data_IF_363999582874
#
_entry.id   IF_363999582874
#
_cell.length_a   1.000
_cell.length_b   1.000
_cell.length_c   1.000
_cell.angle_alpha   90.00
_cell.angle_beta   90.00
_cell.angle_gamma   90.00
#
_symmetry.space_group_name_H-M   'P 1'
#
loop_
_entity.id
_entity.type
_entity.pdbx_description
1 polymer ?
#
# COMPACT_ATOMS: atom_id res chain seq x y z
N UNK A 1 -9.78 4.94 11.31
CA UNK A 1 -9.65 5.35 10.52
C UNK A 1 -10.39 5.03 9.12
N UNK A 2 -10.89 5.58 8.08
CA UNK A 2 -11.89 5.42 7.05
C UNK A 2 -10.64 5.05 5.65
N UNK A 3 -10.82 3.56 5.52
CA UNK A 3 -9.96 3.01 4.24
C UNK A 3 -10.42 2.85 3.23
N UNK A 4 -11.70 2.99 2.99
CA UNK A 4 -13.08 2.04 1.64
C UNK A 4 -12.03 3.03 0.39
N UNK A 5 -11.38 3.88 0.54
CA UNK A 5 -10.73 4.80 -0.89
C UNK A 5 -9.56 3.76 -1.34
N UNK A 6 -8.75 3.45 -0.31
CA UNK A 6 -7.57 2.60 -0.88
C UNK A 6 -8.56 1.09 -1.22
N UNK A 7 -9.38 0.46 -0.05
CA UNK A 7 -9.78 -1.21 -0.38
C UNK A 7 -10.39 -1.09 -1.52
N UNK A 8 -11.18 -0.55 -2.63
CA UNK A 8 -11.64 -0.17 -4.02
C UNK A 8 -10.52 0.24 -4.66
N UNK A 9 -9.73 0.50 -4.69
CA UNK A 9 -8.43 1.16 -5.31
C UNK A 9 -7.54 -0.43 -5.85
N UNK A 10 -7.23 -1.23 -4.62
CA UNK A 10 -6.66 -2.40 -4.50
C UNK A 10 -7.00 -3.46 -5.02
N UNK A 11 -6.80 -4.52 -6.16
CA UNK A 11 -7.22 -5.54 -7.33
C UNK A 11 -6.32 -6.27 -6.88
N UNK A 12 -6.64 -7.58 -7.10
CA UNK A 12 -5.47 -8.77 -7.28
C UNK A 12 -5.85 -9.67 -8.77
N UNK A 13 -5.35 -10.46 -9.44
CA UNK A 13 -5.68 -11.45 -10.49
C UNK A 13 -6.79 -12.37 -9.72
N UNK A 14 -6.96 -13.27 -10.15
CA UNK A 14 -7.77 -14.52 -10.41
C UNK A 14 -6.65 -15.84 -9.15
N UNK A 15 -7.50 -16.20 -8.31
CA UNK A 15 -6.37 -16.67 -6.86
C UNK A 15 -6.13 -16.31 -5.87
N UNK A 16 -5.53 -14.96 -6.29
CA UNK A 16 -5.07 -13.95 -5.53
C UNK A 16 -5.76 -13.24 -4.09
N UNK A 17 -6.86 -13.74 -3.74
CA UNK A 17 -7.70 -12.75 -3.10
C UNK A 17 -7.45 -13.20 -1.52
N UNK A 18 -6.11 -14.01 -1.03
CA UNK A 18 -6.39 -14.80 0.35
C UNK A 18 -4.71 -13.57 0.21
N UNK A 19 -3.92 -13.38 -0.82
CA UNK A 19 -2.82 -12.55 -0.73
C UNK A 19 -3.37 -10.90 -0.32
N UNK A 20 -4.29 -10.75 -1.83
CA UNK A 20 -5.07 -9.57 -1.15
C UNK A 20 -5.51 -9.32 0.12
N UNK A 21 -6.17 -10.20 0.60
CA UNK A 21 -6.83 -9.84 2.46
C UNK A 21 -5.65 -9.85 3.16
N UNK A 22 -4.46 -10.51 3.00
CA UNK A 22 -3.17 -10.19 3.70
C UNK A 22 -2.79 -8.41 3.92
N UNK A 23 -2.76 -8.29 2.20
CA UNK A 23 -2.27 -6.75 2.42
C UNK A 23 -3.06 -5.77 2.57
N UNK A 24 -4.65 -6.33 2.46
CA UNK A 24 -5.64 -5.24 3.42
C UNK A 24 -5.31 -5.26 5.10
N UNK A 25 -5.60 -6.22 5.86
CA UNK A 25 -5.15 -6.25 6.79
C UNK A 25 -4.54 -5.68 7.35
N UNK A 26 -2.88 -5.96 6.60
CA UNK A 26 -1.59 -5.29 6.99
C UNK A 26 -1.62 -3.86 7.03
N UNK A 27 -2.56 -2.84 5.84
CA UNK A 27 -2.93 -1.68 5.97
C UNK A 27 -3.69 -1.03 6.95
N UNK A 28 -4.63 -1.99 7.23
CA UNK A 28 -5.45 -1.31 8.59
C UNK A 28 -4.55 -1.48 9.90
N UNK A 29 -3.99 -2.18 10.18
CA UNK A 29 -2.82 -2.38 11.39
C UNK A 29 -2.07 -1.27 11.09
N UNK A 30 -1.39 -1.02 9.80
CA UNK A 30 -0.07 0.07 9.67
C UNK A 30 -1.41 1.30 9.78
N UNK A 31 -2.50 1.73 9.44
CA UNK A 31 -3.52 2.74 9.79
C UNK A 31 -3.70 3.09 10.99
N UNK A 32 -4.25 1.94 12.08
CA UNK A 32 -4.75 2.16 12.87
C UNK A 32 -2.84 2.29 14.14
N UNK A 33 -2.30 2.33 13.58
CA UNK A 33 -0.55 2.65 14.58
C UNK A 33 -0.32 3.68 14.06
N UNK A 34 -0.96 4.61 13.16
CA UNK A 34 -0.91 5.65 12.56
C UNK A 34 -1.83 6.65 13.72
N UNK A 35 -2.75 6.31 13.53
CA UNK A 35 -4.28 6.73 14.19
C UNK A 35 -3.58 7.13 15.65
N UNK A 36 -3.42 6.19 16.30
CA UNK A 36 -2.82 5.68 17.93
C UNK A 36 -1.96 6.72 18.18
N UNK A 37 -0.62 6.83 17.25
CA UNK A 37 0.73 7.86 17.54
C UNK A 37 0.26 9.21 16.66
N UNK A 38 -0.25 9.33 15.94
CA UNK A 38 -0.54 10.91 15.80
C UNK A 38 -2.24 11.07 15.37
N UNK A 39 -3.09 11.46 16.67
CA UNK A 39 -4.11 12.00 16.55
C UNK A 39 -4.92 12.39 15.88
N UNK A 40 -4.10 13.59 15.13
CA UNK A 40 -4.26 14.52 14.01
C UNK A 40 -4.62 13.70 12.84
N UNK A 41 -4.50 12.80 12.11
CA UNK A 41 -4.53 12.07 11.10
C UNK A 41 -6.16 11.06 11.67
N UNK A 42 -6.76 11.71 11.09
CA UNK A 42 -8.41 10.92 11.26
C UNK A 42 -8.29 10.14 9.72
N UNK A 43 -8.13 10.63 8.91
CA UNK A 43 -8.52 10.27 7.56
C UNK A 43 -7.13 9.46 6.99
N UNK A 44 -6.87 9.03 6.09
CA UNK A 44 -5.82 8.19 5.54
C UNK A 44 -5.55 9.08 4.06
N UNK A 45 -6.31 9.79 3.87
CA UNK A 45 -5.70 11.35 2.95
C UNK A 45 -4.93 12.02 3.94
N UNK A 46 -5.01 12.02 4.63
CA UNK A 46 -3.78 13.02 5.51
C UNK A 46 -2.44 12.51 5.92
N UNK A 47 -2.71 11.29 5.63
CA UNK A 47 -1.09 10.75 5.70
C UNK A 47 -0.31 11.64 4.93
N UNK A 48 0.56 11.53 5.89
CA UNK A 48 2.03 12.29 4.89
C UNK A 48 3.67 11.42 4.77
N UNK A 49 4.26 11.72 4.11
CA UNK A 49 5.57 10.91 4.32
C UNK A 49 5.96 10.61 5.54
N UNK A 50 5.91 11.60 6.02
CA UNK A 50 6.51 11.63 7.88
C UNK A 50 5.87 10.54 8.30
N UNK A 51 4.74 10.04 8.25
CA UNK A 51 4.33 8.69 8.56
C UNK A 51 4.71 7.22 8.79
N UNK A 52 4.82 7.51 6.87
CA UNK A 52 5.07 6.57 6.41
C UNK A 52 6.33 6.36 6.51
N UNK A 53 7.11 7.10 6.43
CA UNK A 53 8.57 7.11 7.29
C UNK A 53 8.95 6.28 8.65
N UNK A 54 7.72 7.10 9.64
CA UNK A 54 7.71 6.43 11.37
C UNK A 54 7.31 4.86 11.08
N UNK A 55 6.32 4.73 10.22
CA UNK A 55 6.10 2.75 10.24
C UNK A 55 7.37 2.37 9.58
N UNK A 56 8.25 2.79 8.98
CA UNK A 56 9.12 2.16 8.26
C UNK A 56 10.62 1.78 9.56
N UNK A 57 10.77 3.26 10.18
CA UNK A 57 11.83 3.11 10.80
C UNK A 57 11.64 2.68 12.23
N UNK A 58 10.47 2.90 12.94
CA UNK A 58 10.12 2.86 14.35
C UNK A 58 9.23 1.66 14.37
N UNK A 59 7.99 1.34 13.62
CA UNK A 59 6.83 0.51 14.28
C UNK A 59 7.17 -0.70 13.68
N UNK A 60 7.48 -0.60 12.73
CA UNK A 60 7.98 -2.35 11.78
C UNK A 60 9.29 -2.88 12.53
N UNK A 61 9.07 -3.85 12.96
CA UNK A 61 9.89 -5.14 13.65
C UNK A 61 10.81 -5.42 12.20
N UNK A 62 11.98 -6.32 12.18
CA UNK A 62 12.77 -6.43 11.24
C UNK A 62 12.04 -7.66 10.55
N UNK A 63 11.65 -8.49 11.22
CA UNK A 63 11.42 -10.07 10.98
C UNK A 63 9.80 -9.54 9.81
N UNK A 64 9.40 -8.35 10.51
CA UNK A 64 7.97 -8.50 9.39
C UNK A 64 7.95 -7.33 8.67
N UNK A 65 9.14 -6.07 8.19
CA UNK A 65 9.43 -5.45 7.65
C UNK A 65 9.09 -6.06 6.27
N UNK A 66 9.82 -6.79 5.40
CA UNK A 66 9.72 -6.64 3.77
C UNK A 66 7.98 -6.72 3.53
N UNK A 67 7.18 -7.47 4.47
CA UNK A 67 5.65 -7.75 4.42
C UNK A 67 5.07 -6.36 4.79
N UNK A 68 4.93 -5.86 5.39
CA UNK A 68 4.71 -4.46 6.03
C UNK A 68 5.13 -3.10 4.91
N UNK A 69 6.40 -3.23 4.30
CA UNK A 69 6.95 -2.33 3.30
C UNK A 69 5.96 -2.80 2.14
N UNK A 70 5.98 -3.80 1.42
CA UNK A 70 5.32 -4.23 0.47
C UNK A 70 3.73 -3.86 0.61
N UNK A 71 2.82 -3.65 1.41
CA UNK A 71 1.49 -3.23 2.07
C UNK A 71 1.66 -1.83 1.96
N UNK A 72 2.83 -1.09 2.26
CA UNK A 72 2.73 0.62 2.80
C UNK A 72 3.07 0.67 1.27
N UNK A 73 3.86 0.18 0.53
CA UNK A 73 3.89 0.64 -1.35
C UNK A 73 2.65 0.51 -1.97
N UNK A 74 1.47 -0.25 -1.08
CA UNK A 74 0.15 -0.74 -2.34
C UNK A 74 -0.47 0.48 -1.63
N UNK A 75 -0.67 1.02 -0.11
CA UNK A 75 -1.40 1.96 0.58
C UNK A 75 -0.58 3.87 -0.38
N UNK A 76 0.36 3.51 -0.57
CA UNK A 76 1.04 4.97 -1.46
C UNK A 76 0.50 5.20 -2.72
N UNK A 77 1.16 4.02 -3.15
CA UNK A 77 0.07 3.61 -4.79
C UNK A 77 -1.27 4.40 -4.85
N UNK A 78 -2.29 3.70 -3.73
CA UNK A 78 -3.28 3.55 -3.24
C UNK A 78 -4.15 5.21 -2.84
N UNK A 79 -3.13 6.40 -2.82
CA UNK A 79 -3.31 7.55 -2.79
C UNK A 79 -2.96 8.55 -3.58
N UNK A 80 -1.92 7.74 -4.76
CA UNK A 80 -1.75 8.46 -5.72
C UNK A 80 -0.17 9.27 -5.22
N UNK A 81 0.21 8.86 -4.10
CA UNK A 81 1.67 9.54 -4.11
C UNK A 81 2.52 8.28 -3.83
N UNK A 82 3.17 7.97 -5.66
CA UNK A 82 4.25 7.49 -6.11
C UNK A 82 5.30 8.24 -6.38
N UNK A 83 5.20 9.25 -5.85
CA UNK A 83 6.20 10.68 -5.78
C UNK A 83 7.38 10.32 -4.50
N UNK A 84 6.28 9.72 -3.44
CA UNK A 84 7.29 9.61 -2.11
C UNK A 84 7.91 8.21 -1.90
N UNK A 85 7.79 7.11 -3.28
CA UNK A 85 8.24 5.85 -3.10
C UNK A 85 9.92 5.89 -3.29
N UNK A 86 10.31 6.57 -3.84
CA UNK A 86 12.01 7.36 -4.15
C UNK A 86 12.38 7.45 -2.74
N UNK A 87 11.81 8.80 -1.74
CA UNK A 87 12.53 8.82 -0.89
C UNK A 87 11.91 8.44 0.23
N UNK A 88 11.59 7.27 0.43
CA UNK A 88 11.39 6.04 1.20
C UNK A 88 12.01 5.17 0.46
N UNK A 89 12.77 4.80 -0.58
CA UNK A 89 13.72 3.90 -0.69
C UNK A 89 13.00 2.71 -1.15
N UNK A 90 11.86 2.84 -1.11
CA UNK A 90 10.44 1.66 -1.91
C UNK A 90 10.37 1.58 -3.56
N UNK A 91 11.31 2.66 -4.03
CA UNK A 91 11.60 2.65 -5.67
C UNK A 91 11.37 1.06 -6.43
N UNK A 92 10.49 0.31 -7.15
CA UNK A 92 11.16 -0.66 -7.62
C UNK A 92 12.38 -0.77 -8.66
N UNK A 93 13.08 -1.01 -8.10
CA UNK A 93 14.56 -1.04 -9.41
C UNK A 93 14.35 -2.03 -11.15
N UNK A 94 13.43 -2.70 -10.75
CA UNK A 94 13.42 -4.02 -11.64
C UNK A 94 12.78 -3.60 -12.93
N UNK A 95 13.56 -3.40 -14.05
CA UNK A 95 13.40 -2.99 -15.32
C UNK A 95 13.03 -4.85 -15.89
N UNK A 96 12.26 -5.39 -15.85
CA UNK A 96 11.94 -6.52 -15.99
C UNK A 96 11.54 -7.36 -14.59
N UNK A 97 10.92 -8.47 -15.05
CA UNK A 97 9.99 -9.86 -13.89
C UNK A 97 8.64 -9.98 -14.03
N UNK A 98 8.20 -11.03 -13.26
CA UNK A 98 7.02 -11.89 -12.96
C UNK A 98 5.71 -10.51 -12.72
N UNK A 99 4.52 -10.38 -12.82
CA UNK A 99 3.81 -9.37 -12.64
C UNK A 99 3.62 -9.18 -11.47
N UNK A 100 3.16 -8.52 -10.47
CA UNK A 100 2.44 -8.68 -9.25
C UNK A 100 1.04 -9.23 -9.29
N UNK A 101 0.63 -9.71 -8.58
CA UNK A 101 -0.47 -10.31 -7.82
C UNK A 101 -1.54 -9.86 -7.41
N UNK A 102 -0.98 -8.54 -6.79
CA UNK A 102 -1.69 -7.68 -6.24
C UNK A 102 -1.53 -6.38 -6.57
N UNK A 103 -2.30 -5.50 -7.49
CA UNK A 103 -1.84 -3.93 -7.68
C UNK A 103 -2.99 -2.86 -7.68
N UNK A 104 -2.89 -1.34 -7.45
CA UNK A 104 -3.52 -0.73 -7.76
C UNK A 104 -3.93 -0.49 -8.42
N UNK A 105 -5.35 0.32 -8.74
CA UNK A 105 -5.96 0.70 -10.19
C UNK A 105 -6.08 1.84 -10.06
N UNK A 106 -5.13 2.91 -11.05
CA UNK A 106 -5.40 4.68 -11.25
C UNK A 106 -6.68 4.48 -12.08
N UNK A 107 -7.70 6.15 -11.26
CA UNK A 107 -8.61 6.52 -12.62
C UNK A 107 -8.29 7.11 -13.49
N UNK A 108 -7.02 6.99 -14.17
CA UNK A 108 -7.12 7.70 -15.72
C UNK A 108 -6.17 6.73 -16.42
N UNK A 109 -6.21 5.22 -16.01
CA UNK A 109 -5.48 3.87 -16.69
C UNK A 109 -6.85 3.13 -17.01
N UNK A 110 -6.92 3.07 -18.27
CA UNK A 110 -8.07 2.46 -18.90
C UNK A 110 -7.63 0.74 -19.45
N UNK A 111 -6.80 0.91 -18.72
CA UNK A 111 -5.79 -0.74 -19.09
C UNK A 111 -5.13 -1.49 -17.85
N UNK A 112 -6.34 -1.88 -17.02
CA UNK A 112 -6.53 -2.84 -16.09
C UNK A 112 -7.10 -4.13 -16.23
N UNK A 113 -6.68 -4.37 -17.61
CA UNK A 113 -7.80 -5.71 -17.70
C UNK A 113 -6.87 -7.04 -17.27
N UNK A 114 -7.41 -7.94 -15.91
CA UNK A 114 -6.95 -8.73 -15.86
C UNK A 114 -7.84 -9.82 -16.86
N UNK A 115 -7.31 -9.94 -17.96
CA UNK A 115 -7.79 -10.03 -19.21
C UNK A 115 -8.21 -12.07 -18.95
N UNK A 116 -9.31 -12.23 -18.90
CA UNK A 116 -9.73 -13.42 -19.20
C UNK A 116 -9.61 -14.29 -20.23
N UNK A 117 -8.90 -15.61 -20.21
CA UNK A 117 -8.87 -16.25 -20.86
C UNK A 117 -8.95 -17.67 -20.15
#
# INVERSE_FOLDING_TARGET
>A
MKLDIVYKRIKCRKGSERTRRRHLGRIETMAAAVEERFPEVKNVQQMRMKHCRWLLDTWCAATTHKDYRSSLRLLIEALDRDNWLNPLKMSSKAIGGRPRSVSVVHSRSSKFWFDER
#
